data_IF_078601205455
#
_entry.id   IF_078601205455
#
_cell.length_a   1.000
_cell.length_b   1.000
_cell.length_c   1.000
_cell.angle_alpha   90.00
_cell.angle_beta   90.00
_cell.angle_gamma   90.00
#
_symmetry.space_group_name_H-M   'P 1'
#
loop_
_entity.id
_entity.type
_entity.pdbx_description
1 polymer ?
#
# COMPACT_ATOMS: atom_id res chain seq x y z
N UNK A 1 -10.35 -10.69 -9.72
CA UNK A 1 -11.99 -10.01 -9.24
C UNK A 1 -11.97 -8.77 -8.88
N UNK A 2 -12.54 -8.30 -9.39
CA UNK A 2 -13.27 -6.44 -9.24
C UNK A 2 -13.90 -6.26 -8.21
N UNK A 3 -14.11 -5.24 -7.30
CA UNK A 3 -13.94 -4.71 -6.29
C UNK A 3 -16.16 -5.04 -6.85
N UNK A 4 -16.62 -5.32 -5.54
CA UNK A 4 -18.05 -5.53 -5.17
C UNK A 4 -18.64 -4.27 -4.41
N UNK A 5 -19.91 -3.56 -4.45
CA UNK A 5 -20.47 -2.50 -3.72
C UNK A 5 -21.73 -3.34 -3.39
N UNK A 6 -22.27 -3.17 -2.44
CA UNK A 6 -23.54 -3.67 -1.14
C UNK A 6 -23.70 -2.81 -0.24
N UNK A 7 -24.84 -2.26 -0.11
CA UNK A 7 -25.59 -1.87 1.24
C UNK A 7 -25.75 -2.69 2.26
N UNK A 8 -25.34 -2.06 3.45
CA UNK A 8 -25.86 -3.00 4.97
C UNK A 8 -25.98 -2.31 5.97
N UNK A 9 -27.15 -2.72 6.30
CA UNK A 9 -27.56 -1.32 7.72
C UNK A 9 -26.60 0.13 7.85
N UNK A 10 -27.34 0.52 6.53
CA UNK A 10 -27.01 1.79 6.59
C UNK A 10 -25.63 2.41 6.43
N UNK A 11 -24.51 1.73 5.75
CA UNK A 11 -23.63 1.58 5.08
C UNK A 11 -23.40 1.51 4.30
N UNK A 12 -22.38 1.51 3.21
CA UNK A 12 -21.77 0.99 2.03
C UNK A 12 -20.51 0.32 2.39
N UNK A 13 -20.28 -0.80 1.78
CA UNK A 13 -19.85 -2.07 2.05
C UNK A 13 -19.26 -2.21 0.83
N UNK A 14 -17.68 -2.00 0.55
CA UNK A 14 -17.05 -2.39 -0.73
C UNK A 14 -16.23 -3.31 -0.46
N UNK A 15 -16.00 -4.60 -1.18
CA UNK A 15 -15.26 -5.89 -0.93
C UNK A 15 -14.57 -6.32 -2.27
N UNK A 16 -13.42 -7.10 -1.73
CA UNK A 16 -12.83 -7.51 -2.97
C UNK A 16 -12.43 -9.07 -2.30
N UNK A 17 -12.26 -10.07 -2.54
CA UNK A 17 -11.83 -11.36 -2.70
C UNK A 17 -10.60 -11.80 -3.24
N UNK A 18 -9.75 -12.37 -2.90
CA UNK A 18 -8.72 -12.87 -3.56
C UNK A 18 -8.14 -13.85 -2.61
N UNK A 19 -7.64 -15.40 -3.21
CA UNK A 19 -7.24 -16.55 -2.52
C UNK A 19 -8.34 -17.00 -1.23
N UNK A 20 -7.85 -16.59 -0.42
CA UNK A 20 -8.69 -16.99 1.19
C UNK A 20 -8.56 -15.23 1.70
N UNK A 21 -8.51 -14.28 1.16
CA UNK A 21 -8.58 -12.79 1.76
C UNK A 21 -9.24 -12.51 1.54
N UNK A 22 -10.22 -11.59 2.66
CA UNK A 22 -11.48 -10.94 2.24
C UNK A 22 -10.49 -9.20 2.66
N UNK A 23 -10.95 -8.24 1.68
CA UNK A 23 -10.46 -7.00 2.00
C UNK A 23 -11.87 -6.25 1.86
N UNK A 24 -12.33 -5.41 2.95
CA UNK A 24 -13.65 -4.79 3.00
C UNK A 24 -12.89 -2.79 3.35
N UNK A 25 -14.17 -2.27 2.76
CA UNK A 25 -13.77 -0.65 3.11
C UNK A 25 -15.08 -0.48 3.71
N UNK A 26 -15.34 0.03 4.31
CA UNK A 26 -17.00 0.58 4.98
C UNK A 26 -17.25 2.01 4.82
N UNK A 27 -18.17 2.86 4.35
CA UNK A 27 -18.34 4.18 4.07
C UNK A 27 -19.74 4.52 4.98
N UNK A 28 -20.38 5.38 5.81
CA UNK A 28 -21.85 5.52 5.64
C UNK A 28 -22.43 5.47 4.61
N UNK A 29 -23.92 5.57 4.40
CA UNK A 29 -24.63 5.58 3.40
C UNK A 29 -24.79 7.01 2.52
N UNK A 30 -24.01 8.40 2.81
CA UNK A 30 -23.98 9.20 2.35
C UNK A 30 -22.15 9.50 1.30
N UNK A 31 -21.86 8.54 1.92
CA UNK A 31 -20.20 8.29 1.08
C UNK A 31 -20.06 8.65 -0.05
N UNK A 32 -18.64 8.88 -0.82
CA UNK A 32 -19.17 8.36 -2.54
C UNK A 32 -18.69 7.13 -2.90
N UNK A 33 -19.03 6.22 -3.20
CA UNK A 33 -18.98 4.96 -3.50
C UNK A 33 -17.77 4.48 -3.90
N UNK A 34 -17.55 5.60 -5.11
CA UNK A 34 -15.82 5.64 -6.44
C UNK A 34 -15.17 5.56 -5.18
N UNK A 35 -15.23 6.72 -4.19
CA UNK A 35 -13.98 7.18 -3.44
C UNK A 35 -13.85 5.95 -2.46
N UNK A 36 -15.14 5.52 -1.65
CA UNK A 36 -14.47 3.74 -1.04
C UNK A 36 -14.05 2.82 -1.89
N UNK A 37 -14.14 2.68 -3.33
CA UNK A 37 -13.81 1.68 -3.96
C UNK A 37 -12.10 1.83 -4.38
N UNK A 38 -12.01 3.35 -4.52
CA UNK A 38 -10.64 4.24 -4.20
C UNK A 38 -9.69 3.45 -3.31
N UNK A 39 -10.06 3.90 -2.46
CA UNK A 39 -9.36 3.30 -1.10
C UNK A 39 -9.20 2.31 -0.97
N UNK A 40 -10.03 0.83 -1.38
CA UNK A 40 -10.00 -0.34 -1.38
C UNK A 40 -9.00 -1.02 -2.34
N UNK A 41 -9.04 -0.63 -3.32
CA UNK A 41 -8.35 -0.79 -4.22
C UNK A 41 -6.70 -0.02 -4.39
N UNK A 42 -6.27 0.97 -3.76
CA UNK A 42 -5.22 1.59 -2.99
C UNK A 42 -4.67 0.59 -2.34
N UNK A 43 -5.23 0.16 -1.06
CA UNK A 43 -5.19 -0.41 -0.45
C UNK A 43 -4.50 -2.45 -0.83
N UNK A 44 -5.58 -2.71 -1.43
CA UNK A 44 -5.71 -4.34 -1.96
C UNK A 44 -3.60 -3.76 -2.84
N UNK A 45 -3.72 -2.79 -3.61
CA UNK A 45 -2.44 -2.92 -4.65
C UNK A 45 -1.37 -2.58 -3.87
N UNK A 46 -1.57 -2.14 -2.70
CA UNK A 46 0.29 -1.10 -1.90
C UNK A 46 0.02 -2.57 -0.80
N UNK A 47 -0.21 -3.42 -0.47
CA UNK A 47 -0.54 -5.05 -0.03
C UNK A 47 0.06 -5.60 -1.16
N UNK A 48 -0.45 -5.63 -1.98
CA UNK A 48 0.11 -6.47 -3.36
C UNK A 48 1.32 -6.60 -3.60
N UNK A 49 1.84 -4.82 -3.72
CA UNK A 49 3.41 -4.33 -3.50
C UNK A 49 4.35 -4.97 -2.90
N UNK A 50 3.99 -5.02 -1.63
CA UNK A 50 4.95 -5.19 -0.28
C UNK A 50 4.80 -6.68 -0.26
N UNK A 51 3.88 -7.56 -0.01
CA UNK A 51 3.64 -8.88 -0.11
C UNK A 51 4.45 -9.29 -1.68
N UNK A 52 5.17 -8.78 -2.48
CA UNK A 52 5.27 -9.35 -3.78
C UNK A 52 4.92 -10.31 -4.82
N UNK A 53 3.40 -9.59 -4.05
CA UNK A 53 2.37 -10.27 -4.97
C UNK A 53 1.98 -11.62 -4.29
N UNK A 54 2.38 -11.97 -3.66
CA UNK A 54 1.84 -13.15 -2.91
C UNK A 54 1.02 -12.89 -1.59
N UNK A 55 -0.55 -12.43 -2.06
CA UNK A 55 -1.52 -11.98 -1.52
C UNK A 55 -2.40 -13.27 -0.98
N UNK A 56 -2.03 -14.38 -0.11
CA UNK A 56 -2.44 -15.07 0.57
C UNK A 56 -2.37 -14.89 2.07
N UNK A 57 -3.10 -15.62 2.92
CA UNK A 57 -3.21 -15.54 4.12
C UNK A 57 -2.31 -15.57 5.12
N UNK A 58 -1.35 -16.58 4.69
CA UNK A 58 -0.24 -16.70 5.54
C UNK A 58 0.90 -16.08 5.56
N UNK A 59 1.13 -15.23 4.30
CA UNK A 59 1.93 -14.28 3.76
C UNK A 59 1.00 -12.86 5.12
N UNK A 60 -0.11 -12.71 4.48
CA UNK A 60 -0.39 -11.78 5.08
C UNK A 60 -0.46 -11.38 6.69
N UNK A 61 -0.31 -12.39 7.31
CA UNK A 61 -0.37 -12.70 8.69
C UNK A 61 1.06 -12.76 9.42
N UNK A 62 2.27 -13.08 8.14
CA UNK A 62 3.74 -13.01 8.37
C UNK A 62 3.69 -11.77 8.36
N UNK A 63 2.98 -10.99 7.80
CA UNK A 63 3.90 -9.36 7.33
C UNK A 63 2.58 -8.09 7.93
N UNK A 64 2.05 -8.91 8.95
CA UNK A 64 0.45 -7.82 9.54
C UNK A 64 0.80 -6.81 9.58
N UNK A 65 1.97 -6.67 10.14
CA UNK A 65 2.84 -5.32 10.69
C UNK A 65 2.68 -4.45 9.51
N UNK A 66 3.06 -4.49 8.63
CA UNK A 66 3.34 -3.81 7.16
C UNK A 66 1.46 -3.10 6.61
N UNK A 67 0.40 -4.41 6.74
CA UNK A 67 -0.64 -3.77 6.30
C UNK A 67 -1.50 -3.01 7.21
N UNK A 68 -0.90 -2.79 8.75
CA UNK A 68 -1.03 -1.97 9.15
C UNK A 68 -0.64 -0.23 8.96
N UNK A 69 0.66 -0.74 9.01
CA UNK A 69 1.10 0.74 8.21
C UNK A 69 0.46 1.33 6.98
N UNK A 70 0.25 0.10 5.73
CA UNK A 70 -0.56 0.56 4.46
C UNK A 70 -2.21 1.19 5.41
N UNK A 71 -3.04 1.18 6.17
CA UNK A 71 -4.07 1.52 6.60
C UNK A 71 -4.08 2.82 7.35
N UNK A 72 -2.91 2.82 8.17
CA UNK A 72 -2.01 4.48 8.48
C UNK A 72 -1.62 5.60 7.62
N UNK A 73 -1.21 5.05 6.49
CA UNK A 73 -1.16 5.81 5.10
C UNK A 73 -2.19 6.52 4.98
N UNK A 74 -3.58 5.26 4.48
CA UNK A 74 -4.50 5.40 3.71
C UNK A 74 -5.61 6.52 4.23
N UNK A 75 -5.95 5.97 5.79
CA UNK A 75 -6.48 6.89 6.48
C UNK A 75 -6.75 7.17 7.81
N UNK A 76 -6.63 8.67 8.14
CA UNK A 76 -6.62 9.13 9.48
C UNK A 76 -8.05 9.13 9.89
N UNK A 77 -8.25 8.99 11.06
CA UNK A 77 -9.80 9.67 11.54
C UNK A 77 -10.61 9.48 10.53
N UNK A 78 -11.11 8.72 9.48
CA UNK A 78 -11.92 8.72 8.68
C UNK A 78 -11.50 9.77 7.39
N UNK A 79 -10.27 10.22 7.66
CA UNK A 79 -10.25 11.39 6.53
C UNK A 79 -8.73 10.87 5.34
N UNK A 80 -9.53 10.22 3.93
CA UNK A 80 -8.85 9.77 3.07
C UNK A 80 -7.00 10.69 3.03
N UNK A 81 -6.48 9.99 3.51
CA UNK A 81 -4.69 11.05 3.07
C UNK A 81 -4.13 10.86 1.65
N UNK A 82 -4.00 8.95 1.64
CA UNK A 82 -4.10 8.77 0.17
C UNK A 82 -4.37 7.79 -0.31
N UNK A 83 -4.51 7.32 -1.94
CA UNK A 83 -4.69 6.22 -2.52
C UNK A 83 -4.33 5.76 -3.63
N UNK A 84 -3.22 6.61 -3.69
CA UNK A 84 -2.04 5.61 -4.64
C UNK A 84 -1.06 4.62 -4.31
N UNK A 85 -1.36 2.81 -4.81
CA UNK A 85 -0.55 2.39 -4.07
C UNK A 85 0.91 2.23 -3.78
N UNK A 86 1.85 2.91 -4.83
CA UNK A 86 2.98 2.97 -4.74
C UNK A 86 3.43 4.11 -3.70
N UNK A 87 2.82 5.25 -3.88
CA UNK A 87 2.85 6.09 -2.90
C UNK A 87 2.64 5.60 -1.11
N UNK A 88 1.90 5.02 -1.18
CA UNK A 88 1.44 4.14 0.07
C UNK A 88 2.90 2.66 0.53
N UNK A 89 2.48 2.44 -0.41
CA UNK A 89 4.20 1.30 -0.35
C UNK A 89 5.17 1.40 -0.12
N UNK A 90 5.35 3.14 -0.95
CA UNK A 90 7.01 3.96 -0.63
C UNK A 90 7.37 4.44 0.51
N UNK A 91 5.96 4.83 1.75
CA UNK A 91 6.27 5.69 2.43
C UNK A 91 6.05 4.33 3.78
N UNK A 92 5.30 3.35 3.80
CA UNK A 92 5.23 2.30 4.73
C UNK A 92 6.74 0.94 4.65
N UNK A 93 7.59 1.44 3.19
CA UNK A 93 8.86 0.61 3.10
C UNK A 93 9.67 1.55 4.00
N UNK A 94 10.10 3.10 3.86
CA UNK A 94 10.80 3.97 4.96
C UNK A 94 10.62 3.71 6.31
N UNK A 95 8.99 3.67 6.63
CA UNK A 95 8.68 3.04 8.05
C UNK A 95 9.08 1.26 8.12
N UNK A 96 9.05 0.51 7.34
CA UNK A 96 9.53 -0.70 7.73
C UNK A 96 11.50 -0.91 7.66
N UNK A 97 12.32 -0.05 7.67
CA UNK A 97 13.54 0.34 7.37
C UNK A 97 14.39 -0.72 8.34
N UNK A 98 13.67 -0.40 9.94
CA UNK A 98 14.26 -0.82 11.12
C UNK A 98 14.22 -2.69 11.27
N UNK A 99 13.76 -3.49 10.66
CA UNK A 99 13.66 -4.98 10.57
C UNK A 99 14.03 -5.87 9.49
N UNK A 100 15.70 -5.92 9.34
CA UNK A 100 16.27 -6.95 8.86
C UNK A 100 16.00 -6.86 7.19
N UNK A 101 17.30 -7.33 6.16
CA UNK A 101 17.95 -7.58 5.67
C UNK A 101 16.82 -6.97 3.95
N UNK A 102 16.94 -6.17 3.50
CA UNK A 102 16.10 -5.00 3.46
C UNK A 102 16.10 -4.31 2.46
N UNK A 103 15.31 -3.14 2.41
CA UNK A 103 15.07 -1.62 1.93
C UNK A 103 16.78 -1.08 1.16
N UNK A 104 17.73 -1.37 2.43
CA UNK A 104 18.78 -1.13 2.59
C UNK A 104 19.87 -1.38 0.99
N UNK A 105 19.39 -2.90 0.31
CA UNK A 105 20.19 -3.27 -0.77
C UNK A 105 19.72 -1.79 -2.20
N UNK A 106 18.48 -1.73 -1.75
CA UNK A 106 18.02 -1.20 -3.10
C UNK A 106 18.04 0.08 -3.07
N UNK A 107 18.00 0.99 -1.92
CA UNK A 107 18.61 2.34 -1.34
C UNK A 107 20.13 2.51 -1.59
N UNK A 108 20.79 1.81 -1.21
CA UNK A 108 22.29 1.01 -1.45
C UNK A 108 23.00 1.59 -3.08
N UNK A 109 22.51 0.98 -3.83
CA UNK A 109 22.22 0.83 -5.20
C UNK A 109 21.96 2.15 -5.73
N UNK A 110 20.64 2.71 -5.30
CA UNK A 110 20.31 3.54 -6.05
C UNK A 110 21.19 5.12 -5.35
N UNK A 111 21.74 4.85 -4.41
CA UNK A 111 22.45 6.13 -3.75
C UNK A 111 23.98 6.12 -4.83
N UNK A 112 24.23 5.04 -4.91
CA UNK A 112 25.69 4.93 -5.68
C UNK A 112 25.64 5.11 -7.05
N UNK A 113 24.08 4.57 -7.79
CA UNK A 113 24.40 4.86 -9.36
C UNK A 113 24.06 6.75 -8.99
N UNK A 114 23.58 7.41 -8.54
CA UNK A 114 23.62 8.47 -8.60
C UNK A 114 24.63 9.53 -7.69
N UNK A 115 25.44 8.96 -7.10
CA UNK A 115 26.73 9.68 -7.04
C UNK A 115 27.58 8.68 -8.16
N UNK A 116 27.81 8.10 -8.93
CA UNK A 116 28.49 7.83 -10.14
C UNK A 116 28.07 8.48 -11.13
N UNK A 117 26.54 9.04 -11.37
CA UNK A 117 26.59 10.13 -12.04
C UNK A 117 27.10 11.42 -12.04
N UNK A 118 26.69 11.99 -10.71
CA UNK A 118 27.41 13.30 -10.52
C UNK A 118 28.67 13.49 -10.56
N UNK A 119 29.87 12.29 -10.21
CA UNK A 119 30.99 11.88 -10.61
C UNK A 119 31.45 12.10 -11.87
N UNK A 120 30.45 11.82 -12.97
CA UNK A 120 31.28 11.66 -14.25
C UNK A 120 30.82 12.90 -14.85
N UNK A 121 29.65 13.88 -14.07
CA UNK A 121 29.19 14.93 -15.01
C UNK A 121 30.86 15.86 -14.07
N UNK A 122 30.59 16.17 -13.17
CA UNK A 122 31.38 16.82 -12.57
C UNK A 122 33.12 16.95 -13.36
N UNK A 123 33.58 15.80 -13.62
CA UNK A 123 35.04 15.35 -14.48
C UNK A 123 34.91 15.67 -15.99
N UNK A 124 33.58 15.76 -16.65
CA UNK A 124 33.32 16.00 -18.04
C UNK A 124 33.40 17.59 -18.47
N UNK A 125 33.25 18.09 -17.44
CA UNK A 125 33.23 19.76 -17.32
C UNK A 125 34.67 20.14 -16.57
#
# INVERSE_FOLDING_TARGET
>A
MEAEIVMFQDNIVVYKFVQDLHFFVTGGDHENELLLAAVLQGFFDAVTLLLRNNVDKREALENLDLIFLCLDEIVDQGIILETDPSVIAGKVAIHSMDGAAPLAEQTISQALATAREHLTRTLLT
#
